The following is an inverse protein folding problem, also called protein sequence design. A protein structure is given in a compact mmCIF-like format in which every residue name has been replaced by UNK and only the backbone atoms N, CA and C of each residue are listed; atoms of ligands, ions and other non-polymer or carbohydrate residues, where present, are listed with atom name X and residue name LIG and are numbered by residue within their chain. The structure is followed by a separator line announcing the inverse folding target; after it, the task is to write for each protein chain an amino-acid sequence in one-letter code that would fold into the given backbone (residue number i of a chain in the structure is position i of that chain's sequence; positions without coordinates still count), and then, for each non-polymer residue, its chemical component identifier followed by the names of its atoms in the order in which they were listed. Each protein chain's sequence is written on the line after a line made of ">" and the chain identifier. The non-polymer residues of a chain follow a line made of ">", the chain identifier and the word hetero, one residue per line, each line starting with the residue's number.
data_IF_127573785014
#
_entry.id   IF_127573785014
#
_cell.length_a   1.000
_cell.length_b   1.000
_cell.length_c   1.000
_cell.angle_alpha   90.00
_cell.angle_beta   90.00
_cell.angle_gamma   90.00
#
_symmetry.space_group_name_H-M   'P 1'
#
loop_
_entity.id
_entity.type
_entity.pdbx_description
1 polymer ?
#
# COMPACT_ATOMS: atom_id res chain seq x y z
N UNK A 1 14.59 -5.90 -14.71
CA UNK A 1 13.73 -6.32 -14.19
C UNK A 1 12.81 -5.48 -13.41
N UNK A 2 11.74 -6.07 -13.55
CA UNK A 2 10.20 -5.55 -13.22
C UNK A 2 10.54 -5.33 -11.38
N UNK A 3 10.44 -4.10 -10.89
CA UNK A 3 10.55 -3.73 -9.66
C UNK A 3 9.01 -4.08 -8.97
N UNK A 4 8.58 -4.84 -7.88
CA UNK A 4 7.74 -5.25 -6.67
C UNK A 4 7.29 -4.67 -6.38
N UNK A 5 6.08 -3.70 -5.92
CA UNK A 5 5.53 -3.13 -4.78
C UNK A 5 4.59 -3.21 -4.12
N UNK A 6 4.88 -2.88 -3.12
CA UNK A 6 3.63 -3.17 -2.08
C UNK A 6 3.64 -1.75 -1.37
N UNK A 7 1.78 -1.56 -1.11
CA UNK A 7 1.26 -0.25 -1.39
C UNK A 7 0.67 -0.31 -0.05
N UNK A 8 0.99 1.35 1.02
CA UNK A 8 0.12 1.30 1.97
C UNK A 8 -0.83 1.84 1.57
N UNK A 9 -1.79 2.24 2.98
CA UNK A 9 -3.52 2.75 2.32
C UNK A 9 -3.43 4.05 2.35
N UNK A 10 -2.36 5.01 2.05
CA UNK A 10 -1.95 6.51 2.56
C UNK A 10 -2.10 6.77 0.92
N UNK A 11 -0.82 6.07 0.60
CA UNK A 11 -0.59 6.76 -1.28
C UNK A 11 -1.51 5.62 -2.07
N UNK A 12 -2.90 4.97 -1.87
CA UNK A 12 -3.84 4.72 -2.87
C UNK A 12 -5.24 5.37 -2.26
N UNK A 13 -4.98 6.23 -1.04
CA UNK A 13 -5.82 7.72 -0.78
C UNK A 13 -5.25 8.72 -1.72
N UNK A 14 -4.21 8.87 -1.29
CA UNK A 14 -3.34 9.46 -2.60
C UNK A 14 -3.71 9.46 -4.13
N UNK A 15 -3.31 8.55 -4.20
CA UNK A 15 -3.98 8.01 -6.13
C UNK A 15 -5.45 8.97 -6.48
N UNK A 16 -6.50 8.10 -5.30
CA UNK A 16 -7.77 8.33 -5.59
C UNK A 16 -8.03 9.29 -5.73
N UNK A 17 -7.32 10.67 -4.61
CA UNK A 17 -7.65 11.89 -4.90
C UNK A 17 -7.20 12.42 -6.01
N UNK A 18 -7.60 12.73 -7.28
CA UNK A 18 -7.17 13.07 -8.47
C UNK A 18 -6.77 14.60 -8.35
N UNK A 19 -7.24 15.53 -7.50
CA UNK A 19 -6.47 16.85 -7.26
C UNK A 19 -4.92 16.60 -6.37
N UNK A 20 -4.58 15.87 -5.62
CA UNK A 20 -3.75 15.24 -5.01
C UNK A 20 -2.40 14.68 -5.85
N UNK A 21 -1.41 16.06 -5.49
CA UNK A 21 -0.07 16.25 -6.26
C UNK A 21 0.59 14.86 -6.14
N UNK A 22 0.94 14.08 -5.19
CA UNK A 22 1.58 13.08 -4.68
C UNK A 22 0.96 11.72 -5.33
N UNK A 23 -0.53 11.72 -5.51
CA UNK A 23 -1.11 11.04 -5.83
C UNK A 23 -0.71 10.48 -7.10
N UNK A 24 -0.37 11.30 -8.28
CA UNK A 24 -0.12 11.53 -9.40
C UNK A 24 1.23 10.30 -9.85
N UNK A 25 2.12 10.33 -9.39
CA UNK A 25 2.71 9.25 -9.79
C UNK A 25 2.60 7.85 -9.25
N UNK A 26 1.79 7.73 -7.88
CA UNK A 26 1.41 6.12 -7.76
C UNK A 26 0.46 6.25 -8.71
N UNK A 27 -0.46 6.71 -9.37
CA UNK A 27 -1.46 6.34 -10.48
C UNK A 27 -0.93 5.99 -11.14
N UNK A 28 -0.22 6.75 -11.84
CA UNK A 28 1.03 6.40 -12.96
C UNK A 28 1.50 4.78 -13.10
N UNK A 29 1.55 4.54 -11.85
CA UNK A 29 2.14 2.61 -11.66
C UNK A 29 0.82 1.89 -11.98
N UNK A 30 -0.38 2.18 -12.12
CA UNK A 30 -1.62 1.80 -12.70
C UNK A 30 -1.73 1.69 -13.75
N UNK A 31 -1.45 2.98 -14.24
CA UNK A 31 -1.70 3.41 -15.89
C UNK A 31 -0.79 3.07 -16.64
N UNK A 32 0.24 2.88 -16.18
CA UNK A 32 1.26 2.38 -17.16
C UNK A 32 1.28 1.13 -17.14
N UNK A 33 0.44 0.18 -16.04
CA UNK A 33 0.46 -1.50 -16.42
C UNK A 33 -0.95 -1.52 -16.72
N UNK A 34 -0.28 -2.88 -18.09
CA UNK A 34 -2.13 -3.18 -18.98
C UNK A 34 -3.14 -3.41 -17.70
N UNK A 35 -4.32 -3.33 -18.57
CA UNK A 35 -5.47 -3.19 -17.29
C UNK A 35 -5.34 -5.05 -16.61
N UNK A 36 -5.08 -5.89 -17.31
CA UNK A 36 -4.74 -7.22 -16.72
C UNK A 36 -3.69 -7.90 -16.03
N UNK A 37 -2.45 -6.42 -16.32
CA UNK A 37 -1.32 -7.07 -15.71
C UNK A 37 -1.40 -6.37 -13.74
N UNK A 38 -0.51 -7.03 -13.80
CA UNK A 38 0.13 -7.15 -12.33
C UNK A 38 0.94 -6.12 -11.50
N UNK A 39 -0.08 -5.52 -10.97
CA UNK A 39 0.61 -4.00 -10.55
C UNK A 39 1.89 -4.01 -8.73
N UNK A 40 1.33 -4.82 -8.10
CA UNK A 40 1.77 -5.26 -7.10
C UNK A 40 1.11 -6.09 -6.03
N UNK A 41 1.11 -5.76 -4.94
CA UNK A 41 0.77 -6.33 -3.65
C UNK A 41 0.46 -5.46 -2.40
N UNK A 42 -0.75 -5.69 -1.59
CA UNK A 42 -0.90 -5.53 -0.52
C UNK A 42 -1.97 -6.05 0.70
N UNK A 43 -2.17 -5.66 1.71
CA UNK A 43 -2.44 -6.50 2.99
C UNK A 43 -4.38 -6.06 2.66
N UNK A 44 -5.12 -7.40 2.63
CA UNK A 44 -6.62 -7.10 2.61
C UNK A 44 -6.68 -5.93 3.55
N UNK A 45 -6.07 -5.49 5.24
CA UNK A 45 -6.49 -4.39 5.73
C UNK A 45 -6.44 -3.03 4.50
N UNK A 46 -6.06 -3.02 3.57
CA UNK A 46 -6.57 -1.84 2.83
C UNK A 46 -7.74 -1.72 2.39
N UNK A 47 -8.08 -2.74 2.28
CA UNK A 47 -9.74 -2.76 1.72
C UNK A 47 -10.48 -1.72 2.83
N UNK A 48 -10.28 -2.21 4.31
CA UNK A 48 -11.10 -1.32 5.16
C UNK A 48 -10.26 -0.04 5.47
N UNK A 49 -9.39 0.43 5.39
CA UNK A 49 -8.77 1.09 5.73
C UNK A 49 -9.10 2.83 4.94
N UNK A 50 -9.26 1.87 3.38
CA UNK A 50 -9.35 2.56 2.20
C UNK A 50 -10.43 3.44 1.77
N UNK A 51 -11.34 1.80 2.11
CA UNK A 51 -12.55 2.34 1.41
C UNK A 51 -14.03 2.77 2.43
N UNK A 52 -13.94 2.39 3.81
CA UNK A 52 -14.25 2.92 5.06
C UNK A 52 -15.25 3.93 4.94
N UNK A 53 -14.52 4.75 4.85
CA UNK A 53 -14.40 6.52 5.39
C UNK A 53 -15.60 6.71 3.29
N UNK A 54 -14.48 6.53 2.23
CA UNK A 54 -15.82 6.76 1.03
C UNK A 54 -17.00 6.23 0.54
N UNK A 55 -17.09 5.00 1.14
CA UNK A 55 -18.60 4.00 1.26
C UNK A 55 -18.97 4.52 2.23
N UNK A 56 -19.05 5.28 3.31
CA UNK A 56 -19.98 5.72 4.77
C UNK A 56 -20.16 6.73 4.10
N UNK A 57 -19.57 7.93 3.56
CA UNK A 57 -20.29 9.22 2.87
C UNK A 57 -20.88 9.12 1.84
N UNK A 58 -20.10 8.73 0.51
CA UNK A 58 -20.82 8.55 -0.53
C UNK A 58 -20.14 7.17 -1.72
N UNK A 59 -20.85 6.14 -1.56
CA UNK A 59 -20.48 4.95 -2.58
C UNK A 59 -20.21 5.02 -3.18
N UNK A 60 -21.39 6.12 -4.18
CA UNK A 60 -20.88 6.19 -5.85
C UNK A 60 -20.04 7.13 -6.28
N UNK A 61 -18.99 7.74 -5.08
CA UNK A 61 -17.89 8.56 -5.59
C UNK A 61 -17.29 8.07 -6.60
N UNK A 62 -16.19 9.25 -7.16
CA UNK A 62 -15.10 9.01 -8.17
C UNK A 62 -14.42 8.53 -7.21
N UNK A 63 -13.79 8.96 -6.05
CA UNK A 63 -12.90 7.98 -4.68
C UNK A 63 -13.02 6.90 -4.10
N UNK A 64 -14.38 6.43 -4.31
CA UNK A 64 -14.58 4.95 -3.90
C UNK A 64 -14.44 4.38 -5.25
N UNK A 65 -15.03 4.04 -6.53
CA UNK A 65 -14.75 3.76 -7.81
C UNK A 65 -13.10 3.58 -8.01
N UNK A 66 -12.69 4.46 -7.49
CA UNK A 66 -10.98 4.51 -8.29
C UNK A 66 -10.58 3.36 -7.09
N UNK A 67 -10.50 3.69 -5.91
CA UNK A 67 -9.68 2.82 -5.00
C UNK A 67 -10.32 1.28 -4.98
N UNK A 68 -11.91 1.05 -5.33
CA UNK A 68 -12.00 -0.50 -5.85
C UNK A 68 -11.20 -0.81 -7.10
N UNK A 69 -11.09 0.26 -8.17
CA UNK A 69 -10.09 -0.23 -9.13
C UNK A 69 -8.70 -0.57 -8.96
N UNK A 70 -8.17 -0.01 -8.06
CA UNK A 70 -6.68 0.29 -7.77
C UNK A 70 -6.74 -1.26 -6.84
N UNK A 71 -7.12 -1.22 -5.74
CA UNK A 71 -7.56 -2.61 -5.09
C UNK A 71 -7.86 -3.69 -5.68
N UNK A 72 -8.48 -3.82 -6.61
CA UNK A 72 -8.68 -5.23 -7.66
C UNK A 72 -7.42 -5.45 -8.98
N UNK A 73 -6.62 -4.55 -8.73
CA UNK A 73 -5.19 -4.86 -9.72
C UNK A 73 -3.89 -5.30 -8.67
N UNK A 74 -4.14 -5.22 -7.37
CA UNK A 74 -3.29 -5.34 -6.29
C UNK A 74 -3.29 -7.03 -6.33
N UNK A 75 -2.13 -7.72 -5.39
CA UNK A 75 -2.58 -9.09 -4.94
C UNK A 75 -2.47 -8.74 -3.43
N UNK A 76 -3.96 -8.98 -3.02
CA UNK A 76 -4.38 -8.81 -1.57
C UNK A 76 -3.76 -10.03 -0.94
N UNK A 77 -2.92 -9.76 0.10
CA UNK A 77 -2.57 -10.99 0.78
C UNK A 77 -2.98 -11.04 1.94
N UNK A 78 -3.75 -12.15 2.27
CA UNK A 78 -4.24 -12.64 3.83
C UNK A 78 -3.53 -12.36 4.63
N UNK A 79 -3.68 -11.85 6.22
CA UNK A 79 -2.76 -11.89 7.57
C UNK A 79 -3.54 -13.23 8.14
N UNK A 80 -2.83 -14.00 8.07
CA UNK A 80 -2.60 -15.32 8.32
C UNK A 80 -1.58 -15.67 9.98
N UNK A 81 -1.28 -16.18 10.41
CA UNK A 81 -0.41 -16.60 11.68
C UNK A 81 1.03 -16.33 11.19
N UNK A 82 1.71 -16.89 10.28
CA UNK A 82 2.79 -16.53 9.72
C UNK A 82 3.07 -14.87 9.84
N UNK A 83 2.11 -14.42 8.93
CA UNK A 83 2.36 -12.93 8.65
C UNK A 83 2.48 -12.37 9.60
N UNK A 84 1.59 -12.19 10.67
CA UNK A 84 1.18 -11.71 11.77
C UNK A 84 2.23 -12.14 12.78
N UNK A 85 2.96 -12.73 12.84
CA UNK A 85 4.35 -13.23 14.13
C UNK A 85 5.31 -12.03 13.11
N UNK A 86 5.60 -12.18 11.96
CA UNK A 86 6.39 -11.24 11.40
C UNK A 86 6.04 -9.96 11.79
N UNK A 87 4.53 -9.68 11.40
CA UNK A 87 4.09 -8.13 11.75
C UNK A 87 4.61 -7.83 13.56
N UNK A 88 4.50 -8.71 14.35
CA UNK A 88 4.56 -8.73 15.76
C UNK A 88 6.30 -8.36 15.71
N UNK A 89 7.41 -9.10 15.15
CA UNK A 89 8.56 -8.56 15.10
C UNK A 89 8.79 -7.43 14.67
N UNK A 90 8.60 -6.60 13.70
CA UNK A 90 8.58 -5.56 13.01
C UNK A 90 8.02 -4.32 13.86
N UNK A 91 7.33 -4.63 14.35
CA UNK A 91 6.40 -3.94 15.64
C UNK A 91 7.39 -3.50 17.17
N UNK A 92 8.09 -4.41 17.50
CA UNK A 92 8.72 -4.75 18.33
C UNK A 92 9.89 -3.66 18.19
N UNK A 93 10.41 -4.26 16.72
CA UNK A 93 11.92 -4.04 16.55
C UNK A 93 11.66 -1.79 16.41
N UNK A 94 10.45 -1.73 15.05
CA UNK A 94 10.34 -0.12 15.14
C UNK A 94 9.29 0.93 15.72
N UNK A 95 8.92 -0.10 16.41
CA UNK A 95 7.45 0.65 17.54
C UNK A 95 6.44 0.98 16.52
N UNK A 96 5.95 0.15 15.72
CA UNK A 96 4.63 -0.11 14.65
C UNK A 96 3.41 -0.18 15.03
N UNK A 97 2.58 0.64 14.83
CA UNK A 97 1.07 -0.26 14.99
C UNK A 97 0.93 -1.74 14.65
N UNK A 98 -0.03 -1.93 15.17
CA UNK A 98 0.13 -3.31 14.48
C UNK A 98 -0.53 -3.23 12.83
N UNK A 99 -1.55 -2.24 12.57
CA UNK A 99 -2.04 -1.98 10.90
C UNK A 99 -0.57 -2.16 10.49
N UNK A 100 0.18 -1.17 11.01
CA UNK A 100 1.42 -0.49 9.58
C UNK A 100 2.47 -1.49 9.68
N UNK A 101 2.80 -2.45 11.13
CA UNK A 101 3.53 -3.55 11.10
C UNK A 101 2.99 -4.91 10.01
N UNK A 102 1.47 -5.03 9.73
CA UNK A 102 0.89 -5.81 9.08
C UNK A 102 1.06 -5.32 7.80
N UNK A 103 1.05 -4.68 7.07
CA UNK A 103 1.34 -3.89 5.98
C UNK A 103 2.68 -4.12 5.62
N UNK A 104 3.49 -3.57 6.31
CA UNK A 104 5.41 -3.70 6.23
C UNK A 104 5.62 -5.36 6.25
N UNK A 105 5.00 -6.40 7.22
CA UNK A 105 5.23 -7.47 6.79
C UNK A 105 4.20 -8.54 5.55
N UNK A 106 3.23 -8.38 5.39
CA UNK A 106 2.33 -8.23 3.99
C UNK A 106 3.50 -8.18 2.92
N UNK A 107 3.88 -6.86 2.93
CA UNK A 107 5.00 -6.80 1.97
C UNK A 107 6.26 -7.58 1.99
N UNK A 108 7.32 -8.07 2.86
CA UNK A 108 8.16 -8.68 3.01
C UNK A 108 7.96 -10.07 2.58
N UNK A 109 6.77 -10.54 3.21
CA UNK A 109 6.59 -11.80 2.78
C UNK A 109 6.17 -12.47 1.50
N UNK A 110 5.23 -11.48 0.83
CA UNK A 110 4.35 -10.98 -0.59
C UNK A 110 6.19 -11.32 -1.36
N UNK A 111 7.07 -11.04 -1.12
CA UNK A 111 8.52 -10.56 -2.06
C UNK A 111 8.20 -9.72 -3.20
N UNK A 112 7.88 -8.27 -2.03
CA UNK A 112 7.73 -6.97 -3.02
C UNK A 112 9.42 -6.61 -2.75
N UNK A 113 9.95 -5.91 -4.01
CA UNK A 113 11.28 -5.28 -3.93
C UNK A 113 11.19 -3.88 -3.26
N UNK A 114 9.97 -3.04 -2.75
CA UNK A 114 10.00 -1.83 -2.08
C UNK A 114 8.81 -2.25 -1.73
N UNK A 115 8.10 -0.78 -0.12
CA UNK A 115 7.43 -1.01 -0.09
C UNK A 115 7.00 1.08 0.39
N UNK A 116 5.75 1.27 -0.18
CA UNK A 116 5.74 2.40 -0.69
C UNK A 116 4.49 2.84 0.13
N UNK A 117 4.78 4.11 0.77
CA UNK A 117 3.72 4.68 1.58
C UNK A 117 4.31 6.05 1.98
N UNK A 118 3.57 7.04 2.63
CA UNK A 118 3.60 8.36 2.78
C UNK A 118 4.18 8.68 4.05
N UNK A 119 4.17 7.44 4.85
CA UNK A 119 4.17 7.63 6.64
C UNK A 119 5.85 7.72 6.66
N UNK A 120 6.69 9.10 6.57
CA UNK A 120 7.76 8.53 6.57
C UNK A 120 8.21 8.54 8.51
N UNK A 121 7.26 9.18 9.34
CA UNK A 121 7.40 8.65 10.97
C UNK A 121 7.59 7.70 11.53
N UNK A 122 6.54 6.35 10.66
CA UNK A 122 6.83 5.18 11.36
C UNK A 122 7.67 4.75 10.24
N UNK A 123 7.42 4.72 9.16
CA UNK A 123 8.46 4.43 8.45
C UNK A 123 9.84 5.49 7.77
N UNK A 124 10.65 4.69 8.35
CA UNK A 124 11.84 5.42 8.04
C UNK A 124 12.87 4.54 7.26
N UNK A 125 13.65 5.61 6.10
CA UNK A 125 14.25 4.63 5.44
C UNK A 125 15.75 3.47 6.00
N UNK A 126 15.35 3.19 7.71
CA UNK A 126 16.59 2.27 7.94
C UNK A 126 15.80 1.17 8.24
N UNK A 127 14.70 1.06 7.98
CA UNK A 127 14.42 -0.16 7.94
C UNK A 127 15.08 -0.73 7.07
N UNK A 128 15.25 -1.86 7.44
CA UNK A 128 16.75 -2.98 6.74
C UNK A 128 15.73 -4.14 5.44
N UNK A 129 14.62 -4.56 6.23
CA UNK A 129 14.33 -5.67 5.54
C UNK A 129 13.73 -5.15 3.99
N UNK A 130 13.14 -4.03 3.70
CA UNK A 130 12.57 -3.78 2.36
C UNK A 130 13.18 -2.48 2.17
N UNK A 131 12.86 -2.17 0.73
CA UNK A 131 13.26 -0.66 0.39
C UNK A 131 11.97 -0.06 0.76
N UNK A 132 12.07 1.16 1.75
CA UNK A 132 11.26 2.45 1.81
C UNK A 132 11.32 3.55 1.04
N UNK A 133 9.93 3.32 0.31
CA UNK A 133 10.08 4.46 -0.87
C UNK A 133 8.82 5.11 -0.60
N UNK A 134 9.24 6.66 -1.08
CA UNK A 134 8.43 7.45 -0.75
C UNK A 134 7.59 8.33 -2.35
N UNK A 135 6.84 8.25 -2.47
CA UNK A 135 5.84 9.24 -3.68
C UNK A 135 6.83 9.76 -4.54
N UNK A 136 7.50 10.69 -3.96
CA UNK A 136 8.29 11.78 -4.45
C UNK A 136 9.92 10.87 -5.15
N UNK A 137 10.03 10.00 -4.63
CA UNK A 137 11.23 9.21 -5.10
C UNK A 137 10.76 8.40 -6.18
N UNK A 138 9.65 7.90 -6.62
CA UNK A 138 9.37 7.63 -7.91
C UNK A 138 9.20 7.85 -9.01
N UNK A 139 10.51 8.34 -9.65
CA UNK A 139 10.47 9.11 -11.08
C UNK A 139 10.11 8.92 -11.74
#
# INVERSE_FOLDING_TARGET
>A
MSTWTAFDSDVLIYAADFRNVRGTPIRALFEDTPVDGFVGFGSVLLLTETLSKPLRTDPGSVEAASLFEMLSRLDLRPLDEPTARTALALAVTYGLRAADAAHLATAIEAGADRFLTNNRKDFPKTIAEIDIVYPEDLA
#
